data_IF_328611494324
#
_entry.id   IF_328611494324
#
_cell.length_a   1.000
_cell.length_b   1.000
_cell.length_c   1.000
_cell.angle_alpha   90.00
_cell.angle_beta   90.00
_cell.angle_gamma   90.00
#
_symmetry.space_group_name_H-M   'P 1'
#
loop_
_entity.id
_entity.type
_entity.pdbx_description
1 polymer ?
#
# COMPACT_ATOMS: atom_id res chain seq x y z
N UNK A 1 12.81 -30.67 14.57
CA UNK A 1 13.26 -29.17 14.12
C UNK A 1 12.84 -28.29 13.29
N UNK A 2 12.11 -29.34 12.73
CA UNK A 2 10.78 -28.10 11.64
C UNK A 2 9.78 -27.14 12.05
N UNK A 3 9.38 -27.97 13.10
CA UNK A 3 8.30 -26.58 13.76
C UNK A 3 9.08 -25.63 14.20
N UNK A 4 10.02 -25.60 14.75
CA UNK A 4 11.11 -24.69 14.98
C UNK A 4 11.46 -23.37 14.10
N UNK A 5 11.71 -24.10 12.83
CA UNK A 5 12.09 -23.72 11.97
C UNK A 5 10.92 -22.66 11.57
N UNK A 6 9.66 -23.18 11.28
CA UNK A 6 8.18 -22.44 11.21
C UNK A 6 7.95 -21.61 11.76
N UNK A 7 7.99 -21.70 13.10
CA UNK A 7 7.86 -20.27 14.34
C UNK A 7 8.15 -19.66 13.85
N UNK A 8 9.71 -19.99 14.00
CA UNK A 8 10.94 -18.89 13.59
C UNK A 8 10.39 -18.16 12.52
N UNK A 9 9.98 -18.57 11.38
CA UNK A 9 9.59 -17.86 10.05
C UNK A 9 8.12 -16.83 10.28
N UNK A 10 7.71 -17.87 11.24
CA UNK A 10 6.26 -16.76 11.69
C UNK A 10 6.70 -15.49 12.07
N UNK A 11 7.68 -15.89 13.16
CA UNK A 11 7.63 -14.65 14.21
C UNK A 11 8.55 -13.64 13.20
N UNK A 12 9.37 -14.12 12.20
CA UNK A 12 9.90 -13.03 11.43
C UNK A 12 8.67 -12.17 10.71
N UNK A 13 7.89 -12.76 9.86
CA UNK A 13 6.64 -12.72 9.05
C UNK A 13 6.24 -11.72 10.06
N UNK A 14 5.66 -11.94 10.90
CA UNK A 14 4.81 -11.03 12.08
C UNK A 14 5.22 -9.82 12.20
N UNK A 15 6.83 -9.72 12.34
CA UNK A 15 7.57 -8.83 12.26
C UNK A 15 7.79 -7.77 11.39
N UNK A 16 7.45 -8.80 10.34
CA UNK A 16 7.52 -7.61 9.06
C UNK A 16 5.99 -7.17 8.66
N UNK A 17 5.25 -7.92 9.15
CA UNK A 17 4.16 -7.19 8.61
C UNK A 17 3.33 -6.18 9.48
N UNK A 18 4.18 -6.29 11.21
CA UNK A 18 3.60 -5.13 12.10
C UNK A 18 4.42 -3.78 11.82
N UNK A 19 5.59 -3.74 10.72
CA UNK A 19 6.29 -2.75 10.28
C UNK A 19 5.87 -2.22 9.52
N UNK A 20 5.23 -2.97 8.07
CA UNK A 20 4.57 -2.80 6.93
C UNK A 20 3.44 -1.75 7.48
N UNK A 21 2.69 -1.90 8.30
CA UNK A 21 0.90 -1.63 9.22
C UNK A 21 1.48 -0.42 9.65
N UNK A 22 2.73 -0.35 9.97
CA UNK A 22 2.87 1.04 10.89
C UNK A 22 3.37 1.81 9.91
N UNK A 23 4.34 1.68 8.78
CA UNK A 23 4.39 2.62 7.70
C UNK A 23 2.91 2.68 7.17
N UNK A 24 2.60 2.20 6.65
CA UNK A 24 1.43 2.09 5.61
C UNK A 24 0.69 3.14 6.77
N UNK A 25 0.39 3.54 7.98
CA UNK A 25 -0.23 4.18 8.75
C UNK A 25 0.00 5.68 8.83
N UNK A 26 1.60 5.47 8.74
CA UNK A 26 2.08 6.74 8.70
C UNK A 26 1.53 7.63 7.40
N UNK A 27 2.23 6.59 6.45
CA UNK A 27 1.80 7.33 5.13
C UNK A 27 0.59 8.01 4.73
N UNK A 28 -0.42 6.71 5.30
CA UNK A 28 -2.28 7.42 5.43
C UNK A 28 -2.18 8.15 5.96
N UNK A 29 -1.53 9.20 7.02
CA UNK A 29 -1.75 10.43 7.79
C UNK A 29 -0.66 11.85 7.66
N UNK A 30 -0.43 11.34 6.25
CA UNK A 30 0.59 12.19 5.86
C UNK A 30 -0.24 12.78 4.53
N UNK A 31 -0.70 11.45 3.96
CA UNK A 31 -1.77 11.74 2.80
C UNK A 31 -2.54 12.67 3.23
N UNK A 32 -3.73 12.70 4.14
CA UNK A 32 -5.24 13.10 5.04
C UNK A 32 -3.92 14.66 5.33
N UNK A 33 -2.91 14.61 5.75
CA UNK A 33 -2.27 16.43 6.08
C UNK A 33 -2.29 17.07 4.90
N UNK A 34 -1.53 16.57 3.50
CA UNK A 34 -1.86 17.66 2.71
C UNK A 34 -2.93 17.52 1.70
N UNK A 35 -3.75 16.90 1.69
CA UNK A 35 -4.85 17.07 1.49
C UNK A 35 -6.04 16.09 0.90
N UNK A 36 -5.33 14.87 0.59
CA UNK A 36 -6.42 13.32 0.36
C UNK A 36 -7.17 13.31 1.21
N UNK A 37 -8.55 13.86 2.03
CA UNK A 37 -9.25 13.55 3.04
C UNK A 37 -9.91 11.91 3.36
N UNK A 38 -9.53 11.46 2.32
CA UNK A 38 -9.18 9.53 3.18
C UNK A 38 -7.97 8.72 2.19
N UNK A 39 -6.91 9.67 2.67
CA UNK A 39 -5.51 9.85 2.66
C UNK A 39 -5.50 8.35 1.43
N UNK A 40 -4.91 7.04 1.70
CA UNK A 40 -4.10 6.62 0.22
C UNK A 40 -5.59 5.84 -0.11
N UNK A 41 -7.05 6.15 -0.08
CA UNK A 41 -7.83 5.30 -0.50
C UNK A 41 -8.04 6.61 -1.75
N UNK A 42 -8.19 7.96 -1.56
CA UNK A 42 -8.58 8.72 -2.45
C UNK A 42 -6.57 9.08 -3.27
N UNK A 43 -5.51 8.64 -3.05
CA UNK A 43 -4.46 8.68 -3.53
C UNK A 43 -4.97 7.15 -5.00
N UNK A 44 -5.18 6.13 -4.28
CA UNK A 44 -5.69 5.01 -4.93
C UNK A 44 -6.72 5.48 -5.90
N UNK A 45 -7.64 6.03 -5.69
CA UNK A 45 -8.35 6.49 -6.88
C UNK A 45 -7.99 7.24 -8.30
N UNK A 46 -7.34 8.70 -7.68
CA UNK A 46 -6.42 9.45 -8.53
C UNK A 46 -5.48 8.74 -9.58
N UNK A 47 -4.56 8.01 -8.54
CA UNK A 47 -3.52 6.55 -9.58
C UNK A 47 -4.38 6.05 -10.69
N UNK A 48 -5.50 5.39 -10.43
CA UNK A 48 -6.35 4.17 -11.00
C UNK A 48 -6.49 5.46 -12.34
N UNK A 49 -7.60 6.66 -11.84
CA UNK A 49 -7.88 7.37 -12.69
C UNK A 49 -6.62 7.83 -13.93
N UNK A 50 -5.89 8.35 -13.71
CA UNK A 50 -4.26 8.78 -14.22
C UNK A 50 -3.83 7.35 -15.34
N UNK A 51 -3.95 6.14 -14.57
CA UNK A 51 -3.52 5.01 -15.34
C UNK A 51 -4.50 4.66 -16.66
N UNK A 52 -5.62 5.04 -16.33
CA UNK A 52 -7.31 4.32 -16.77
C UNK A 52 -6.99 5.78 -18.36
N UNK A 53 -6.76 7.07 -17.88
CA UNK A 53 -6.13 7.92 -19.05
C UNK A 53 -5.44 7.53 -20.13
N UNK A 54 -4.23 7.30 -19.71
CA UNK A 54 -3.45 6.77 -20.09
C UNK A 54 -3.36 5.51 -21.26
N UNK A 55 -4.44 4.78 -20.52
CA UNK A 55 -4.66 3.83 -21.55
C UNK A 55 -5.89 4.07 -22.68
N UNK A 56 -6.64 4.71 -22.37
CA UNK A 56 -8.08 5.41 -23.51
C UNK A 56 -7.23 6.65 -24.61
N UNK A 57 -6.37 7.11 -23.96
CA UNK A 57 -5.25 7.98 -25.06
C UNK A 57 -4.36 7.04 -25.69
N UNK A 58 -4.70 5.44 -25.47
CA UNK A 58 -3.16 4.92 -26.75
C UNK A 58 -4.44 4.04 -27.17
N UNK A 59 -5.50 4.16 -27.06
CA UNK A 59 -6.57 3.53 -28.59
C UNK A 59 -7.14 4.53 -29.93
N UNK A 60 -6.88 5.66 -29.26
CA UNK A 60 -7.15 6.89 -30.38
C UNK A 60 -5.79 6.86 -31.46
N UNK A 61 -4.96 5.97 -31.75
CA UNK A 61 -4.35 5.83 -32.66
C UNK A 61 -4.13 4.69 -33.71
#
# INVERSE_FOLDING_TARGET
>A
MEQNKLLKRISELESINDQLISELRFLDSLLRKIGFEEGLKTLKFAAQEILEQDRMGKGEL
#
